data_IF_892016055391
#
_entry.id   IF_892016055391
#
_cell.length_a   1.000
_cell.length_b   1.000
_cell.length_c   1.000
_cell.angle_alpha   90.00
_cell.angle_beta   90.00
_cell.angle_gamma   90.00
#
_symmetry.space_group_name_H-M   'P 1'
#
loop_
_entity.id
_entity.type
_entity.pdbx_description
1 polymer ?
#
# COMPACT_ATOMS: atom_id res chain seq x y z
N UNK A 1 7.04 -4.98 15.80
CA UNK A 1 5.81 -5.08 16.95
C UNK A 1 4.63 -4.44 15.60
N UNK A 2 3.19 -5.93 15.54
CA UNK A 2 2.42 -5.24 14.63
C UNK A 2 1.37 -3.62 15.09
N UNK A 3 1.15 -2.92 13.75
CA UNK A 3 0.09 -1.85 14.14
C UNK A 3 -0.72 -1.88 13.59
N UNK A 4 -1.68 -1.09 13.86
CA UNK A 4 -3.09 -0.14 12.98
C UNK A 4 -3.11 1.23 12.26
N UNK A 5 -3.40 1.06 11.15
CA UNK A 5 -3.53 2.89 11.17
C UNK A 5 -5.12 3.13 10.50
N UNK A 6 -5.45 3.90 10.62
CA UNK A 6 -6.83 4.39 10.31
C UNK A 6 -6.26 5.39 9.11
N UNK A 7 -6.89 5.44 7.57
CA UNK A 7 -6.45 6.59 6.37
C UNK A 7 -7.98 6.85 6.15
N UNK A 8 -8.38 7.91 6.70
CA UNK A 8 -9.82 8.59 6.67
C UNK A 8 -10.42 9.01 5.78
N UNK A 9 -9.60 9.09 4.33
CA UNK A 9 -9.75 9.40 3.05
C UNK A 9 -9.79 8.29 1.94
N UNK A 10 -9.64 7.41 2.42
CA UNK A 10 -9.77 5.96 1.92
C UNK A 10 -11.57 5.46 2.39
N UNK A 11 -12.35 6.25 1.68
CA UNK A 11 -13.82 6.38 2.17
C UNK A 11 -14.17 5.01 1.21
N UNK A 12 -15.47 4.50 1.47
CA UNK A 12 -16.45 3.21 0.70
C UNK A 12 -16.81 4.36 -0.33
N UNK A 13 -16.92 5.93 -0.32
CA UNK A 13 -17.52 6.56 -1.19
C UNK A 13 -16.40 6.52 -2.15
N UNK A 14 -14.95 7.04 -2.06
CA UNK A 14 -13.75 6.45 -3.05
C UNK A 14 -13.51 5.62 -3.79
N UNK A 15 -13.86 4.08 -3.35
CA UNK A 15 -13.91 3.13 -3.51
C UNK A 15 -15.30 3.23 -4.93
N UNK A 16 -16.12 2.96 -4.35
CA UNK A 16 -17.35 3.09 -5.20
C UNK A 16 -17.34 3.79 -6.44
N UNK A 17 -17.03 5.13 -6.05
CA UNK A 17 -17.55 6.15 -7.49
C UNK A 17 -15.85 5.76 -8.23
N UNK A 18 -14.19 5.89 -7.40
CA UNK A 18 -13.29 6.08 -8.01
C UNK A 18 -12.25 4.72 -7.64
N UNK A 19 -12.13 3.91 -8.34
CA UNK A 19 -11.94 2.74 -7.35
C UNK A 19 -10.25 2.54 -8.09
N UNK A 20 -9.89 2.95 -9.28
CA UNK A 20 -8.63 3.09 -9.96
C UNK A 20 -7.69 4.05 -8.83
N UNK A 21 -7.85 5.30 -8.19
CA UNK A 21 -7.46 6.21 -7.53
C UNK A 21 -7.62 5.47 -6.01
N UNK A 22 -8.87 5.07 -5.73
CA UNK A 22 -8.30 3.91 -4.13
C UNK A 22 -7.49 2.96 -4.69
N UNK A 23 -7.17 2.27 -5.51
CA UNK A 23 -6.29 0.85 -5.57
C UNK A 23 -4.60 1.67 -5.91
N UNK A 24 -5.18 2.69 -6.74
CA UNK A 24 -3.40 3.39 -6.48
C UNK A 24 -2.62 3.91 -5.09
N UNK A 25 -4.37 4.56 -4.44
CA UNK A 25 -3.91 5.09 -3.48
C UNK A 25 -2.97 3.85 -2.18
N UNK A 26 -3.88 2.37 -2.29
CA UNK A 26 -3.23 1.96 -1.56
C UNK A 26 -1.79 1.08 -1.72
N UNK A 27 -1.45 1.14 -3.14
CA UNK A 27 -0.57 0.77 -3.88
C UNK A 27 0.86 1.88 -2.96
N UNK A 28 0.45 2.80 -3.62
CA UNK A 28 1.41 4.37 -2.63
C UNK A 28 1.96 3.65 -1.48
N UNK A 29 0.58 3.89 -0.41
CA UNK A 29 1.00 3.55 1.31
C UNK A 29 1.43 2.58 1.51
N UNK A 30 1.50 1.65 0.74
CA UNK A 30 2.03 -0.06 0.83
C UNK A 30 3.82 0.20 0.74
N UNK A 31 4.11 1.09 -0.75
CA UNK A 31 5.02 1.30 -0.68
C UNK A 31 6.10 2.53 0.28
N UNK A 32 5.35 3.32 0.40
CA UNK A 32 5.71 4.27 1.66
C UNK A 32 6.07 3.17 3.14
N UNK A 33 5.01 2.42 3.25
CA UNK A 33 5.42 2.35 4.51
C UNK A 33 6.66 0.83 3.92
N UNK A 34 6.47 0.29 2.90
CA UNK A 34 7.89 -0.76 2.78
C UNK A 34 9.07 0.48 3.21
N UNK A 35 9.10 1.27 2.02
CA UNK A 35 10.37 1.89 2.20
C UNK A 35 10.41 2.49 3.77
N UNK A 36 9.62 3.39 4.30
CA UNK A 36 9.79 4.04 5.07
C UNK A 36 10.04 3.36 6.65
N UNK A 37 10.02 2.56 6.88
CA UNK A 37 9.36 1.50 8.12
C UNK A 37 9.53 0.37 7.83
N UNK A 38 10.24 -0.16 6.75
CA UNK A 38 10.34 -1.64 6.35
C UNK A 38 9.13 -2.73 6.89
N UNK A 39 7.62 -2.08 6.49
CA UNK A 39 6.48 -2.61 6.88
C UNK A 39 5.66 -3.40 6.18
N UNK A 40 4.96 -4.52 5.85
CA UNK A 40 4.57 -4.80 5.19
C UNK A 40 2.68 -4.45 5.51
N UNK A 41 1.76 -4.34 4.48
CA UNK A 41 0.28 -4.57 4.71
C UNK A 41 0.12 -5.82 5.00
N UNK A 42 -0.10 -6.20 6.16
CA UNK A 42 -0.56 -7.72 6.98
C UNK A 42 -2.45 -7.73 6.37
N UNK A 43 -3.11 -6.81 6.73
CA UNK A 43 -4.51 -6.83 6.50
C UNK A 43 -5.08 -5.23 6.41
N UNK A 44 -5.98 -5.35 5.18
CA UNK A 44 -6.85 -4.35 5.08
C UNK A 44 -8.16 -4.42 5.57
N UNK A 45 -8.91 -3.54 6.14
CA UNK A 45 -9.89 -4.06 6.21
C UNK A 45 -11.22 -3.08 5.48
N UNK A 46 -12.09 -3.25 5.83
CA UNK A 46 -13.65 -2.73 4.61
C UNK A 46 -13.62 -1.73 4.40
N UNK A 47 -13.73 -0.71 3.09
CA UNK A 47 -13.99 0.51 3.38
C UNK A 47 -15.27 0.95 3.65
N UNK A 48 -14.94 2.11 4.76
CA UNK A 48 -16.63 2.52 5.71
C UNK A 48 -16.55 4.53 4.89
N UNK A 49 -17.25 4.62 5.44
CA UNK A 49 -17.62 5.92 5.64
C UNK A 49 -16.55 7.28 5.74
N UNK A 50 -15.85 6.51 7.35
CA UNK A 50 -15.14 6.85 8.08
C UNK A 50 -13.57 6.80 7.52
N UNK A 51 -13.10 5.99 6.10
CA UNK A 51 -12.15 5.64 6.09
C UNK A 51 -11.39 4.51 6.02
N UNK A 52 -10.50 3.76 5.99
CA UNK A 52 -10.04 2.15 5.92
C UNK A 52 -8.90 2.06 7.15
N UNK A 53 -9.07 1.17 7.61
CA UNK A 53 -8.16 0.49 8.21
C UNK A 53 -7.22 -0.18 8.16
N UNK A 54 -6.05 -0.41 8.02
CA UNK A 54 -4.97 -1.38 7.42
C UNK A 54 -3.85 -1.50 8.86
N UNK A 55 -3.49 -2.38 8.68
CA UNK A 55 -2.64 -3.36 9.71
C UNK A 55 -1.44 -3.96 8.88
N UNK A 56 -0.24 -3.09 9.77
CA UNK A 56 1.41 -3.95 8.73
C UNK A 56 1.72 -4.38 9.70
N UNK A 57 2.96 -4.80 9.49
CA UNK A 57 3.93 -5.57 10.43
C UNK A 57 5.22 -5.27 9.90
N UNK A 58 6.46 -5.24 10.43
CA UNK A 58 7.82 -5.54 9.42
C UNK A 58 8.49 -6.66 9.59
N UNK A 59 8.51 -6.56 8.03
CA UNK A 59 9.90 -7.68 7.42
C UNK A 59 10.24 -7.79 8.25
N UNK A 60 10.59 -9.78 8.26
CA UNK A 60 10.81 -10.61 8.67
C UNK A 60 12.31 -10.84 8.34
N UNK A 61 12.63 -10.46 6.52
CA UNK A 61 13.83 -10.75 5.63
C UNK A 61 13.67 -9.85 4.94
N UNK A 62 15.03 -9.92 4.28
CA UNK A 62 15.39 -9.40 2.52
C UNK A 62 14.34 -10.15 1.90
N UNK A 63 14.42 -11.48 1.30
CA UNK A 63 13.62 -11.76 0.39
C UNK A 63 11.82 -11.12 0.85
N UNK A 64 11.41 -11.11 1.86
CA UNK A 64 10.28 -10.87 2.03
C UNK A 64 9.85 -9.44 1.68
N UNK A 65 10.77 -8.46 1.76
CA UNK A 65 10.92 -6.93 1.25
C UNK A 65 10.60 -6.92 -0.09
N UNK A 66 11.67 -7.99 -0.57
CA UNK A 66 11.63 -7.73 -2.11
C UNK A 66 10.85 -8.28 -2.41
N UNK A 67 9.63 -9.68 -2.16
CA UNK A 67 8.57 -10.33 -2.33
C UNK A 67 7.45 -9.37 -2.43
N UNK A 68 7.56 -8.14 -1.31
CA UNK A 68 6.39 -6.96 -1.50
C UNK A 68 6.58 -5.94 -2.50
N UNK A 69 8.09 -5.17 -2.39
CA UNK A 69 8.10 -4.92 -3.63
C UNK A 69 7.66 -4.75 -5.16
N UNK A 70 8.24 -6.51 -5.55
CA UNK A 70 7.95 -7.09 -6.70
C UNK A 70 6.24 -6.76 -7.08
N UNK A 71 5.37 -7.17 -5.81
CA UNK A 71 4.01 -7.18 -5.93
C UNK A 71 3.23 -5.79 -5.82
N UNK A 72 3.86 -4.86 -5.52
CA UNK A 72 3.52 -3.36 -5.53
C UNK A 72 3.81 -2.79 -6.87
N UNK A 73 4.84 -3.61 -7.79
CA UNK A 73 5.15 -3.49 -8.73
C UNK A 73 4.09 -3.99 -9.69
N UNK A 74 3.87 -5.20 -9.41
CA UNK A 74 3.08 -5.99 -10.82
C UNK A 74 1.64 -5.12 -10.41
N UNK A 75 1.04 -5.04 -9.61
CA UNK A 75 -0.23 -4.35 -8.67
C UNK A 75 -0.56 -2.79 -9.30
N UNK A 76 0.94 -2.02 -9.36
CA UNK A 76 0.96 -0.80 -10.25
C UNK A 76 0.91 -0.69 -11.66
N UNK A 77 2.11 -1.61 -12.31
CA UNK A 77 2.01 -1.86 -13.46
C UNK A 77 0.03 -2.56 -14.04
N UNK A 78 -0.50 -3.09 -13.24
CA UNK A 78 -2.04 -3.50 -14.13
C UNK A 78 -3.09 -2.17 -14.17
N UNK A 79 -2.52 -1.27 -13.15
CA UNK A 79 -3.20 0.35 -12.64
C UNK A 79 -2.57 1.31 -14.08
N UNK A 80 -1.60 1.01 -15.03
CA UNK A 80 -1.00 1.55 -15.78
C UNK A 80 0.11 2.62 -14.90
N UNK A 81 0.48 2.49 -13.59
CA UNK A 81 1.74 3.36 -13.40
C UNK A 81 2.89 3.10 -13.18
N UNK A 82 3.66 3.94 -13.55
CA UNK A 82 5.45 3.64 -13.98
C UNK A 82 6.07 4.53 -12.74
N UNK A 83 7.17 3.50 -12.45
CA UNK A 83 8.01 3.01 -11.87
C UNK A 83 9.21 3.82 -12.09
N UNK A 84 9.33 4.89 -11.56
CA UNK A 84 10.90 5.26 -11.72
C UNK A 84 12.34 4.40 -10.49
N UNK A 85 13.46 3.83 -11.35
CA UNK A 85 14.38 4.03 -10.55
C UNK A 85 15.20 4.97 -10.27
N UNK A 86 15.45 5.16 -8.92
CA UNK A 86 16.29 6.70 -8.43
C UNK A 86 17.61 6.14 -8.58
N UNK A 87 17.94 6.98 -9.11
CA UNK A 87 19.68 7.25 -9.98
C UNK A 87 19.99 7.45 -8.65
N UNK A 88 21.46 6.42 -8.22
CA UNK A 88 21.71 6.47 -7.48
C UNK A 88 22.94 7.78 -7.44
N UNK A 89 23.24 8.94 -6.98
CA UNK A 89 23.79 9.67 -7.18
C UNK A 89 25.14 9.62 -6.11
#
# INVERSE_FOLDING_TARGET
>A
MKYQLMFPRMTKKLFDEKERIYQITVICIRLDELQTKGAVLQKMGKPTKNGTKMTFAPVQSAGEYEAEMQRIMEDGKKLGMKFEDKEEE
#
